data_IF_334291915525
#
_entry.id   IF_334291915525
#
_cell.length_a   1.000
_cell.length_b   1.000
_cell.length_c   1.000
_cell.angle_alpha   90.00
_cell.angle_beta   90.00
_cell.angle_gamma   90.00
#
_symmetry.space_group_name_H-M   'P 1'
#
loop_
_entity.id
_entity.type
_entity.pdbx_description
1 polymer ?
#
# COMPACT_ATOMS: atom_id res chain seq x y z
N UNK A 1 15.90 1.75 -3.85
CA UNK A 1 15.59 1.37 -2.58
C UNK A 1 14.25 0.89 -2.35
N UNK A 2 13.68 0.33 -1.40
CA UNK A 2 12.22 -0.32 -1.12
C UNK A 2 11.25 0.13 -0.51
N UNK A 3 10.00 -0.03 -0.65
CA UNK A 3 9.00 0.57 -0.16
C UNK A 3 8.61 -0.99 0.40
N UNK A 4 7.88 -1.48 1.23
CA UNK A 4 7.28 -2.66 2.11
C UNK A 4 5.85 -1.78 3.00
N UNK A 5 5.32 -2.46 2.33
CA UNK A 5 3.30 -2.27 3.25
C UNK A 5 3.30 -4.12 3.37
N UNK A 6 2.69 -4.35 4.66
CA UNK A 6 2.04 -5.72 5.44
C UNK A 6 0.74 -5.18 5.95
N UNK A 7 -0.26 -6.00 5.80
CA UNK A 7 -1.30 -5.74 6.71
C UNK A 7 -1.72 -6.91 6.57
N UNK A 8 -2.87 -7.18 7.96
CA UNK A 8 -3.53 -8.78 7.74
C UNK A 8 -4.78 -8.46 7.78
N UNK A 9 -5.71 -9.52 7.87
CA UNK A 9 -7.11 -9.59 7.94
C UNK A 9 -8.14 -9.51 9.07
N UNK A 10 -7.08 -8.30 10.18
CA UNK A 10 -7.85 -7.87 11.07
C UNK A 10 -7.65 -6.06 10.67
N UNK A 11 -7.13 -5.49 9.81
CA UNK A 11 -7.04 -4.69 9.25
C UNK A 11 -5.87 -3.96 9.86
N UNK A 12 -4.85 -4.64 10.11
CA UNK A 12 -3.37 -4.27 10.89
C UNK A 12 -2.83 -4.04 9.91
N UNK A 13 -2.24 -2.76 10.04
CA UNK A 13 -0.92 -2.50 8.48
C UNK A 13 0.28 -1.54 9.00
N UNK A 14 0.83 -2.17 8.74
CA UNK A 14 2.71 -1.37 8.69
C UNK A 14 3.16 -1.38 7.30
N UNK A 15 4.68 -0.47 7.48
CA UNK A 15 4.78 -0.20 6.51
C UNK A 15 6.24 0.46 6.57
N UNK A 16 7.28 0.34 5.69
CA UNK A 16 8.81 0.23 5.82
C UNK A 16 8.89 1.22 4.84
N UNK A 17 10.36 2.23 4.50
CA UNK A 17 10.83 2.39 3.31
C UNK A 17 12.31 3.12 3.77
N UNK A 18 13.04 2.31 2.75
CA UNK A 18 14.49 2.52 3.02
C UNK A 18 15.13 4.25 3.30
N UNK A 19 14.59 5.12 2.21
CA UNK A 19 15.03 6.58 2.26
C UNK A 19 13.53 7.22 2.37
N UNK A 20 13.16 7.68 4.42
CA UNK A 20 11.53 7.95 5.00
C UNK A 20 11.99 9.41 4.62
N UNK A 21 13.37 10.27 4.85
CA UNK A 21 13.87 11.55 4.12
C UNK A 21 13.60 12.20 2.82
N UNK A 22 13.09 11.19 1.83
CA UNK A 22 12.73 11.87 0.76
C UNK A 22 12.39 12.68 0.74
N UNK A 23 12.41 13.89 -0.13
CA UNK A 23 11.60 15.10 -0.51
C UNK A 23 11.90 16.12 -1.84
N UNK A 24 10.52 15.68 -2.53
CA UNK A 24 10.95 16.40 -3.85
C UNK A 24 9.89 17.37 -3.94
N UNK A 25 10.00 18.83 -4.52
CA UNK A 25 8.90 19.98 -4.77
C UNK A 25 7.69 19.28 -5.26
N UNK A 26 6.41 20.07 -5.34
CA UNK A 26 5.52 19.51 -5.92
C UNK A 26 5.74 19.73 -7.62
N UNK A 27 4.76 18.53 -8.07
CA UNK A 27 5.05 18.22 -9.57
C UNK A 27 4.37 19.75 -10.47
N UNK A 28 4.06 19.88 -11.31
CA UNK A 28 3.42 21.15 -12.07
C UNK A 28 2.11 21.04 -12.07
N UNK A 29 1.26 20.03 -11.17
CA UNK A 29 0.51 20.20 -10.82
C UNK A 29 -0.05 20.80 -9.41
N UNK A 30 1.00 20.93 -8.68
CA UNK A 30 1.02 21.24 -7.33
C UNK A 30 0.48 19.72 -6.74
N UNK A 31 0.87 18.53 -6.96
CA UNK A 31 0.92 17.74 -6.48
C UNK A 31 2.30 16.74 -5.98
N UNK A 32 2.12 16.06 -5.24
CA UNK A 32 3.34 15.37 -4.66
C UNK A 32 4.18 14.47 -5.97
N UNK A 33 5.26 14.77 -6.37
CA UNK A 33 5.78 14.07 -7.00
C UNK A 33 5.85 12.58 -6.78
N UNK A 34 5.13 11.79 -6.82
CA UNK A 34 4.94 10.25 -6.23
C UNK A 34 5.77 9.42 -7.39
N UNK A 35 5.99 9.62 -8.31
CA UNK A 35 6.42 9.28 -9.48
C UNK A 35 7.85 8.86 -9.43
N UNK A 36 8.34 10.66 -9.08
CA UNK A 36 9.85 10.64 -9.39
C UNK A 36 10.00 10.03 -7.40
N UNK A 37 9.70 10.07 -6.50
CA UNK A 37 9.94 9.35 -5.21
C UNK A 37 10.13 7.84 -5.33
N UNK A 38 9.22 7.15 -6.59
CA UNK A 38 9.20 5.74 -6.20
C UNK A 38 9.95 5.40 -7.68
N UNK A 39 10.17 6.01 -9.02
CA UNK A 39 10.71 5.78 -9.92
C UNK A 39 9.97 4.77 -11.22
N UNK A 40 10.73 4.64 -11.90
CA UNK A 40 10.00 3.47 -13.25
C UNK A 40 11.18 2.29 -13.27
N UNK A 41 12.01 2.31 -12.82
CA UNK A 41 13.23 1.34 -12.41
C UNK A 41 12.88 0.23 -11.72
N UNK A 42 12.32 -0.68 -11.27
CA UNK A 42 12.13 -1.60 -10.43
C UNK A 42 10.67 -2.46 -10.58
N UNK A 43 10.35 -3.48 -9.57
CA UNK A 43 8.93 -4.01 -9.20
C UNK A 43 8.11 -4.18 -8.66
N UNK A 44 6.50 -4.02 -8.74
CA UNK A 44 6.20 -4.64 -7.57
C UNK A 44 5.87 -6.14 -7.45
N UNK A 45 5.98 -6.48 -5.94
CA UNK A 45 6.39 -7.83 -5.49
C UNK A 45 4.68 -8.04 -4.69
N UNK A 46 3.98 -8.95 -4.85
CA UNK A 46 2.88 -8.94 -3.86
C UNK A 46 3.15 -10.34 -3.53
N UNK A 47 2.87 -10.43 -2.05
CA UNK A 47 3.26 -11.90 -1.28
C UNK A 47 1.56 -11.73 -0.86
N UNK A 48 0.71 -13.06 -0.56
CA UNK A 48 -0.66 -13.25 0.08
C UNK A 48 -0.76 -14.87 0.29
N UNK A 49 -0.98 -14.49 1.87
CA UNK A 49 -1.36 -16.19 2.58
C UNK A 49 -2.66 -16.03 2.43
N UNK A 50 -3.06 -16.98 1.49
CA UNK A 50 -4.07 -17.54 1.15
C UNK A 50 -4.59 -18.66 1.49
N UNK A 51 -3.83 -19.32 3.06
CA UNK A 51 -4.79 -19.97 3.92
C UNK A 51 -3.95 -21.73 3.24
N UNK A 52 -3.57 -21.52 2.25
CA UNK A 52 -2.78 -23.08 1.93
C UNK A 52 -1.15 -23.64 2.42
N UNK A 53 -0.77 -24.59 2.07
CA UNK A 53 0.61 -24.50 2.32
C UNK A 53 1.65 -23.57 2.32
N UNK A 54 1.84 -22.88 0.38
CA UNK A 54 2.62 -21.96 0.32
C UNK A 54 2.04 -20.52 0.05
N UNK A 55 2.48 -19.50 -0.02
CA UNK A 55 2.18 -18.24 -0.03
C UNK A 55 2.14 -17.70 -1.63
N UNK A 56 0.73 -17.33 -2.13
CA UNK A 56 0.90 -16.69 -2.86
C UNK A 56 2.18 -15.63 -3.38
N UNK A 57 2.60 -15.89 -4.89
CA UNK A 57 3.16 -14.66 -5.01
C UNK A 57 3.50 -14.03 -6.27
N UNK A 58 3.19 -13.07 -6.57
CA UNK A 58 3.50 -12.80 -7.85
C UNK A 58 3.83 -10.90 -7.75
N UNK A 59 4.33 -10.69 -9.10
CA UNK A 59 5.20 -9.71 -9.65
C UNK A 59 4.99 -9.01 -10.94
N UNK A 60 4.88 -7.21 -11.36
CA UNK A 60 5.21 -6.95 -12.16
C UNK A 60 6.11 -5.64 -12.68
N UNK A 61 6.65 -5.35 -13.54
CA UNK A 61 7.43 -3.60 -13.23
C UNK A 61 6.69 -2.86 -13.10
N UNK A 62 7.08 -1.92 -12.53
CA UNK A 62 6.90 -0.56 -12.15
C UNK A 62 6.67 0.09 -13.70
N UNK A 63 5.58 0.52 -14.35
CA UNK A 63 5.58 1.14 -15.73
C UNK A 63 5.17 2.61 -15.51
N UNK A 64 4.57 3.34 -14.66
CA UNK A 64 4.71 4.52 -14.07
C UNK A 64 5.24 5.49 -12.96
N UNK A 65 5.16 4.19 -12.06
CA UNK A 65 5.54 5.02 -10.97
C UNK A 65 5.00 5.76 -9.67
N UNK A 66 3.59 5.82 -10.38
CA UNK A 66 2.11 6.61 -9.59
C UNK A 66 1.60 4.74 -9.40
N UNK A 67 1.59 4.62 -7.81
CA UNK A 67 1.51 3.26 -7.45
C UNK A 67 0.20 2.64 -7.45
N UNK A 68 -1.31 3.70 -7.73
CA UNK A 68 -2.08 3.22 -8.26
C UNK A 68 -2.43 2.67 -9.81
N UNK A 69 -1.51 3.11 -10.54
CA UNK A 69 -1.47 2.51 -12.17
C UNK A 69 -0.86 1.36 -12.13
N UNK A 70 0.84 1.41 -11.02
CA UNK A 70 1.10 -0.03 -11.45
C UNK A 70 0.65 -0.97 -10.50
N UNK A 71 -0.12 -0.71 -9.82
CA UNK A 71 -0.81 -1.89 -9.19
C UNK A 71 -2.23 -2.32 -10.00
N UNK A 72 -3.07 -1.06 -10.68
CA UNK A 72 -3.89 -1.39 -11.79
C UNK A 72 -3.48 -2.81 -13.04
N UNK A 73 -1.93 -2.29 -13.07
CA UNK A 73 -1.00 -3.22 -14.33
C UNK A 73 -0.64 -4.66 -13.47
N UNK A 74 -0.25 -4.78 -12.66
CA UNK A 74 -0.01 -5.61 -11.59
C UNK A 74 -1.34 -7.01 -11.42
N UNK A 75 -2.13 -6.20 -11.35
CA UNK A 75 -3.51 -6.98 -11.31
C UNK A 75 -4.29 -7.20 -12.47
N UNK A 76 -3.80 -6.51 -13.71
CA UNK A 76 -4.17 -7.08 -14.93
C UNK A 76 -3.10 -7.78 -15.48
N UNK A 77 -1.71 -7.63 -15.38
CA UNK A 77 -0.58 -8.98 -15.49
C UNK A 77 -0.70 -10.19 -14.87
N UNK A 78 -0.18 -9.86 -13.87
CA UNK A 78 -0.01 -11.15 -12.73
C UNK A 78 -1.07 -12.12 -12.29
N UNK A 79 -1.85 -11.34 -11.81
CA UNK A 79 -3.45 -11.97 -11.29
C UNK A 79 -4.55 -11.75 -12.27
N UNK A 80 -4.78 -11.40 -13.87
CA UNK A 80 -5.55 -11.30 -14.85
C UNK A 80 -6.87 -11.40 -14.58
N UNK A 81 -6.73 -10.41 -13.87
CA UNK A 81 -8.14 -9.97 -13.30
C UNK A 81 -8.04 -7.96 -13.65
N UNK A 82 -9.21 -7.93 -14.39
CA UNK A 82 -9.23 -6.42 -15.26
C UNK A 82 -9.66 -5.31 -13.55
N UNK A 83 -8.81 -4.63 -13.37
CA UNK A 83 -9.38 -3.71 -12.07
C UNK A 83 -8.68 -2.05 -12.76
N UNK A 84 -9.20 -1.66 -11.43
CA UNK A 84 -8.88 -0.64 -11.60
C UNK A 84 -8.54 -0.09 -9.80
N UNK A 85 -7.58 0.97 -9.67
CA UNK A 85 -7.03 1.69 -8.57
C UNK A 85 -6.58 2.53 -8.28
N UNK A 86 -7.72 3.54 -7.21
CA UNK A 86 -7.28 5.06 -6.85
C UNK A 86 -7.02 4.83 -5.99
N UNK A 87 -5.58 5.60 -5.52
CA UNK A 87 -5.07 6.27 -4.13
C UNK A 87 -4.66 7.60 -4.50
N UNK A 88 -5.14 8.18 -3.04
CA UNK A 88 -4.52 9.36 -2.94
C UNK A 88 -4.45 9.61 -1.49
N UNK A 89 -3.21 10.71 -1.22
CA UNK A 89 -2.87 10.88 0.24
C UNK A 89 -2.27 12.61 0.25
N UNK A 90 -2.82 13.58 0.68
CA UNK A 90 -3.04 14.54 0.98
C UNK A 90 -2.47 14.84 2.28
N UNK A 91 -1.36 15.88 2.26
CA UNK A 91 -0.02 16.36 3.30
C UNK A 91 -0.61 17.28 3.13
N UNK A 92 -0.25 17.53 4.95
CA UNK A 92 -0.25 19.21 5.49
C UNK A 92 1.19 19.77 5.23
N UNK A 93 1.67 21.26 5.82
CA UNK A 93 2.70 21.92 5.32
C UNK A 93 3.72 21.23 6.59
N UNK A 94 3.46 20.68 7.37
CA UNK A 94 3.93 20.20 8.79
C UNK A 94 4.34 18.76 8.42
N UNK A 95 4.46 18.07 6.84
CA UNK A 95 4.27 16.41 6.44
C UNK A 95 3.79 15.77 7.47
N UNK A 96 2.37 16.07 8.04
CA UNK A 96 1.16 15.19 8.68
C UNK A 96 0.34 14.47 7.76
N UNK A 97 -0.23 14.07 8.15
CA UNK A 97 -1.27 13.26 6.49
C UNK A 97 -2.48 13.67 6.89
N UNK A 98 -3.40 14.71 6.08
CA UNK A 98 -4.29 15.38 6.38
C UNK A 98 -5.37 14.42 5.57
N UNK A 99 -5.29 13.67 4.79
CA UNK A 99 -6.72 12.32 4.21
C UNK A 99 -5.59 11.87 3.08
N UNK A 100 -5.99 10.21 3.69
CA UNK A 100 -5.74 9.20 2.84
C UNK A 100 -6.52 7.98 2.43
N UNK A 101 -6.57 7.67 1.29
CA UNK A 101 -7.33 6.59 1.05
C UNK A 101 -7.19 5.99 -0.29
N UNK A 102 -8.10 4.91 -0.83
CA UNK A 102 -8.27 4.25 -2.49
C UNK A 102 -9.27 3.56 -2.26
N UNK A 103 -9.17 2.90 -3.34
CA UNK A 103 -10.21 1.92 -4.08
C UNK A 103 -9.58 0.97 -4.37
N UNK A 104 -10.19 -0.11 -4.57
CA UNK A 104 -10.00 -1.45 -6.10
C UNK A 104 -11.08 -1.45 -6.21
N UNK A 105 -11.83 -1.57 -8.11
CA UNK A 105 -12.24 -2.50 -8.53
C UNK A 105 -12.06 -3.70 -9.18
N UNK A 106 -12.72 -4.14 -8.89
CA UNK A 106 -12.49 -5.42 -9.94
C UNK A 106 -13.50 -5.75 -11.06
N UNK A 107 -13.58 -6.36 -11.59
CA UNK A 107 -14.21 -6.91 -12.98
C UNK A 107 -14.72 -8.16 -12.89
N UNK A 108 -15.79 -8.67 -12.45
CA UNK A 108 -16.47 -10.05 -11.88
C UNK A 108 -16.59 -10.54 -13.61
N UNK A 109 -16.22 -12.17 -13.49
CA UNK A 109 -16.72 -13.07 -14.56
C UNK A 109 -18.10 -12.73 -14.89
N UNK A 110 -18.76 -12.45 -16.12
CA UNK A 110 -20.11 -11.83 -16.93
C UNK A 110 -20.16 -10.44 -16.65
N UNK A 111 -19.73 -9.37 -15.86
CA UNK A 111 -20.00 -8.12 -16.59
C UNK A 111 -20.39 -8.02 -17.79
N UNK A 112 -20.75 -6.72 -18.28
CA UNK A 112 -21.00 -6.93 -19.69
C UNK A 112 -20.36 -5.73 -19.89
N UNK A 113 -19.68 -5.22 -21.38
CA UNK A 113 -19.34 -4.30 -21.68
C UNK A 113 -19.55 -2.91 -21.57
N UNK A 114 -21.05 -2.62 -21.24
CA UNK A 114 -21.80 -1.36 -21.08
C UNK A 114 -21.31 -0.78 -19.28
N UNK A 115 -21.69 -1.98 -18.57
CA UNK A 115 -21.03 -1.89 -17.17
C UNK A 115 -19.31 -1.39 -17.16
N UNK A 116 -18.58 -2.09 -17.82
CA UNK A 116 -17.06 -1.99 -17.17
C UNK A 116 -16.83 0.06 -18.22
N UNK A 117 -17.68 -0.16 -19.37
CA UNK A 117 -17.77 1.34 -20.06
C UNK A 117 -18.23 2.51 -19.11
N UNK A 118 -19.21 2.20 -18.39
CA UNK A 118 -19.91 3.00 -17.21
C UNK A 118 -18.67 3.08 -15.98
N UNK A 119 -18.01 2.24 -15.55
CA UNK A 119 -17.25 2.70 -14.75
C UNK A 119 -15.99 3.09 -15.13
N UNK A 120 -15.54 2.61 -16.15
CA UNK A 120 -14.54 3.64 -17.19
C UNK A 120 -15.07 4.76 -17.02
N UNK A 121 -16.27 5.31 -17.30
CA UNK A 121 -16.70 6.96 -17.43
C UNK A 121 -16.42 7.21 -16.04
N UNK A 122 -17.12 7.02 -15.07
CA UNK A 122 -17.67 7.39 -13.90
C UNK A 122 -16.05 7.39 -13.04
N UNK A 123 -15.18 6.78 -12.95
CA UNK A 123 -13.90 6.77 -12.63
C UNK A 123 -12.79 7.68 -13.24
N UNK A 124 -13.22 8.24 -14.68
CA UNK A 124 -11.84 9.06 -15.38
C UNK A 124 -12.54 10.46 -15.01
N UNK A 125 -14.39 10.68 -14.69
CA UNK A 125 -15.12 11.96 -14.37
C UNK A 125 -14.74 12.24 -12.73
N UNK A 126 -14.37 11.38 -11.90
CA UNK A 126 -14.18 11.06 -10.44
C UNK A 126 -12.96 12.20 -10.00
N UNK A 127 -13.18 12.90 -8.96
CA UNK A 127 -12.31 13.99 -8.31
C UNK A 127 -11.55 13.07 -7.22
N UNK A 128 -9.88 13.42 -7.29
CA UNK A 128 -9.15 12.68 -6.72
C UNK A 128 -9.14 12.14 -5.17
N UNK A 129 -9.53 10.91 -4.98
CA UNK A 129 -9.42 10.16 -3.56
C UNK A 129 -9.30 10.87 -2.56
N UNK A 130 -7.91 11.41 -2.09
CA UNK A 130 -7.80 12.43 -1.55
C UNK A 130 -8.85 13.52 -0.82
N UNK A 131 -9.23 14.58 -1.96
CA UNK A 131 -10.20 15.26 -2.20
C UNK A 131 -11.48 14.67 -1.60
N UNK A 132 -12.04 13.62 -2.00
CA UNK A 132 -13.30 13.46 -1.91
C UNK A 132 -13.30 13.24 -0.05
N UNK A 133 -12.63 12.16 0.26
CA UNK A 133 -12.08 12.58 1.68
C UNK A 133 -11.84 13.40 2.48
N UNK A 134 -10.71 14.44 1.94
CA UNK A 134 -11.12 15.91 2.57
C UNK A 134 -12.28 16.54 2.93
N UNK A 135 -13.62 16.02 1.55
CA UNK A 135 -14.89 16.71 1.98
C UNK A 135 -15.64 15.45 3.02
N UNK A 136 -15.13 15.00 3.55
CA UNK A 136 -15.42 13.97 4.62
C UNK A 136 -16.42 13.20 3.91
N UNK A 137 -15.60 12.39 2.47
CA UNK A 137 -16.68 11.18 2.09
C UNK A 137 -16.27 9.85 3.22
N UNK A 138 -17.36 9.31 3.25
CA UNK A 138 -17.17 7.80 3.84
C UNK A 138 -16.50 6.61 3.02
N UNK A 139 -15.75 5.60 2.91
CA UNK A 139 -16.04 4.77 1.64
C UNK A 139 -16.97 4.14 0.90
N UNK A 140 -17.64 4.44 1.81
CA UNK A 140 -19.46 3.92 0.82
C UNK A 140 -19.48 5.25 0.27
N UNK A 141 -19.44 6.16 0.64
CA UNK A 141 -19.75 7.46 -0.29
C UNK A 141 -18.87 7.70 -1.54
N UNK A 142 -17.48 7.61 -1.49
CA UNK A 142 -16.87 6.91 -2.72
C UNK A 142 -17.24 5.87 -3.26
N UNK A 143 -17.82 4.37 -2.84
CA UNK A 143 -18.43 3.77 -3.43
C UNK A 143 -19.56 4.02 -4.18
N UNK A 144 -20.17 4.35 -4.13
CA UNK A 144 -21.75 5.75 -4.52
C UNK A 144 -21.49 6.62 -4.84
N UNK A 145 -20.33 7.37 -5.13
CA UNK A 145 -19.92 8.14 -6.27
C UNK A 145 -19.51 7.50 -7.56
N UNK A 146 -18.73 6.43 -7.44
CA UNK A 146 -18.23 5.43 -8.87
C UNK A 146 -19.32 4.60 -9.46
N UNK A 147 -19.90 3.78 -8.43
CA UNK A 147 -21.28 2.71 -8.45
C UNK A 147 -22.72 3.07 -8.97
N UNK A 148 -22.83 4.83 -8.33
CA UNK A 148 -24.21 5.49 -8.51
C UNK A 148 -25.10 5.03 -7.36
N UNK A 149 -25.87 5.88 -6.66
CA UNK A 149 -26.58 5.55 -5.14
C UNK A 149 -27.50 3.97 -6.02
N UNK A 150 -27.20 3.43 -4.80
CA UNK A 150 -28.70 2.13 -4.83
C UNK A 150 -27.78 1.01 -5.41
N UNK A 151 -26.80 1.00 -6.11
CA UNK A 151 -26.08 -0.03 -6.75
C UNK A 151 -24.71 -0.30 -5.83
N UNK A 152 -24.67 -0.15 -4.65
CA UNK A 152 -23.63 -0.65 -3.80
C UNK A 152 -24.11 -1.49 -2.66
N UNK A 153 -23.77 -2.59 -2.64
CA UNK A 153 -24.24 -3.38 -1.55
C UNK A 153 -22.95 -4.03 -0.48
N UNK A 154 -22.76 -3.31 0.53
CA UNK A 154 -21.49 -3.69 1.92
C UNK A 154 -21.97 -4.83 2.29
N UNK A 155 -20.76 -5.51 1.79
CA UNK A 155 -20.63 -6.99 2.57
C UNK A 155 -19.95 -7.01 3.44
N UNK A 156 -19.01 -6.57 3.85
CA UNK A 156 -18.15 -6.49 5.13
C UNK A 156 -17.43 -4.63 5.58
N UNK A 157 -17.31 -4.32 6.73
CA UNK A 157 -16.56 -3.55 7.16
C UNK A 157 -15.68 -4.00 7.79
N UNK A 158 -14.28 -2.90 7.84
CA UNK A 158 -13.51 -3.53 8.78
C UNK A 158 -12.70 -2.25 9.47
N UNK A 159 -12.22 -1.79 10.55
CA UNK A 159 -11.42 -0.93 10.66
C UNK A 159 -9.77 -1.16 10.50
N UNK A 160 -9.30 -0.36 9.98
CA UNK A 160 -8.05 -0.28 9.84
C UNK A 160 -7.09 0.34 10.47
N UNK A 161 -6.16 0.12 11.23
CA UNK A 161 -4.84 0.90 11.89
C UNK A 161 -3.32 0.75 11.56
N UNK A 162 -2.82 1.27 12.20
CA UNK A 162 -1.06 1.03 12.02
C UNK A 162 -1.08 0.03 13.34
N UNK A 163 -0.34 -1.01 13.33
CA UNK A 163 -0.09 -1.65 14.24
C UNK A 163 1.66 -2.02 14.35
N UNK A 164 2.25 -2.10 14.76
CA UNK A 164 3.79 -2.70 14.71
C UNK A 164 3.35 -3.89 15.56
N UNK A 165 3.63 -4.75 15.59
CA UNK A 165 4.01 -6.18 16.32
C UNK A 165 5.12 -6.59 16.72
N UNK A 166 6.00 -5.52 15.91
CA UNK A 166 7.84 -5.85 16.48
C UNK A 166 8.31 -6.20 17.81
N UNK A 167 8.65 -6.90 18.48
CA UNK A 167 9.03 -6.87 19.89
C UNK A 167 10.64 -7.91 20.01
N UNK A 168 10.97 -7.47 20.64
CA UNK A 168 12.61 -8.23 21.24
C UNK A 168 12.65 -9.31 20.85
N UNK A 169 11.74 -9.99 21.86
CA UNK A 169 11.43 -11.73 21.21
C UNK A 169 11.62 -12.41 20.10
N UNK A 170 10.50 -11.79 19.31
CA UNK A 170 10.42 -11.92 17.83
C UNK A 170 11.95 -11.79 16.84
N UNK A 171 12.59 -11.01 16.81
CA UNK A 171 13.98 -11.00 16.56
C UNK A 171 15.18 -11.78 17.27
N UNK A 172 14.78 -12.20 18.49
CA UNK A 172 15.59 -12.95 19.17
C UNK A 172 15.46 -14.40 18.45
N UNK A 173 14.18 -14.81 18.42
CA UNK A 173 13.61 -16.19 17.54
C UNK A 173 13.98 -16.09 16.34
N UNK A 174 13.88 -14.94 15.53
CA UNK A 174 14.31 -15.43 14.03
C UNK A 174 16.11 -15.04 13.91
N UNK A 175 16.39 -14.88 14.76
CA UNK A 175 18.42 -14.69 15.22
C UNK A 175 18.37 -15.69 15.37
N UNK A 176 17.53 -16.84 16.37
CA UNK A 176 18.47 -18.15 16.72
C UNK A 176 17.88 -19.01 15.67
N UNK A 177 17.13 -18.48 14.94
CA UNK A 177 16.98 -19.53 13.36
C UNK A 177 17.77 -19.26 12.52
N UNK A 178 18.63 -18.59 12.55
CA UNK A 178 19.65 -18.43 11.78
C UNK A 178 21.46 -19.86 12.18
N UNK A 179 21.88 -19.91 11.21
CA UNK A 179 22.95 -20.46 11.59
C UNK A 179 24.09 -19.70 12.15
N UNK A 180 24.84 -20.40 13.16
CA UNK A 180 26.12 -19.98 13.94
C UNK A 180 26.61 -18.65 12.82
N UNK A 181 27.41 -19.62 11.83
CA UNK A 181 27.97 -18.67 10.52
C UNK A 181 27.43 -17.34 9.92
N UNK A 182 26.21 -17.40 9.92
CA UNK A 182 25.19 -16.23 9.34
C UNK A 182 25.79 -15.15 10.54
N UNK A 183 25.04 -15.59 11.72
CA UNK A 183 25.00 -14.76 13.11
C UNK A 183 26.70 -14.25 13.33
N UNK A 184 27.35 -15.19 13.09
CA UNK A 184 28.86 -14.30 12.70
C UNK A 184 28.90 -13.14 12.10
N UNK A 185 28.80 -13.47 10.47
CA UNK A 185 28.86 -12.65 9.59
C UNK A 185 27.92 -11.50 9.68
N UNK A 186 26.90 -11.49 10.39
CA UNK A 186 25.51 -10.13 10.53
C UNK A 186 26.44 -9.12 12.04
N UNK A 187 27.36 -9.96 12.71
CA UNK A 187 27.91 -9.41 13.95
C UNK A 187 29.23 -8.39 13.02
N UNK A 188 29.96 -9.03 12.15
CA UNK A 188 31.03 -8.54 11.52
C UNK A 188 30.68 -7.38 10.49
N UNK A 189 29.51 -7.26 10.12
CA UNK A 189 29.20 -6.24 9.07
C UNK A 189 28.33 -5.02 10.03
N UNK A 190 27.34 -5.28 10.96
CA UNK A 190 26.96 -4.37 11.45
C UNK A 190 27.27 -4.10 12.82
N UNK A 191 28.30 -4.43 13.18
CA UNK A 191 29.00 -3.95 14.21
C UNK A 191 27.50 -4.34 15.80
N UNK A 192 26.61 -4.98 15.45
CA UNK A 192 25.44 -5.56 16.18
C UNK A 192 24.68 -4.35 16.14
N UNK A 193 24.78 -4.00 15.48
CA UNK A 193 23.92 -2.56 15.16
C UNK A 193 22.21 -2.79 15.52
N UNK A 194 22.19 -4.05 15.21
CA UNK A 194 20.15 -4.71 14.71
C UNK A 194 19.35 -4.49 15.75
N UNK A 195 19.50 -4.26 16.77
CA UNK A 195 18.88 -4.19 17.96
C UNK A 195 18.54 -3.25 18.40
N UNK A 196 19.29 -2.31 18.79
CA UNK A 196 19.16 -1.05 18.98
C UNK A 196 18.33 0.03 18.08
N UNK A 197 17.75 -0.04 16.65
CA UNK A 197 17.24 0.47 15.85
C UNK A 197 15.83 0.34 16.47
N UNK A 198 15.59 -0.99 16.67
CA UNK A 198 13.99 -1.04 17.51
C UNK A 198 13.34 -0.41 18.50
N UNK A 199 14.82 -0.13 19.78
CA UNK A 199 14.47 0.39 21.00
C UNK A 199 14.58 1.57 20.91
N UNK A 200 14.82 2.67 20.02
CA UNK A 200 14.85 4.08 19.37
C UNK A 200 13.34 4.24 19.07
N UNK A 201 12.23 3.52 18.42
CA UNK A 201 11.34 3.90 18.33
C UNK A 201 10.56 3.66 19.11
N UNK A 202 10.83 2.85 20.27
CA UNK A 202 9.53 2.76 21.74
C UNK A 202 10.18 3.78 22.96
N UNK A 203 11.07 5.02 22.42
CA UNK A 203 11.53 5.86 23.34
C UNK A 203 11.00 7.06 23.20
N UNK A 204 9.94 7.49 21.38
CA UNK A 204 9.54 8.80 21.49
C UNK A 204 8.41 8.90 21.71
N UNK A 205 6.83 7.58 22.85
CA UNK A 205 6.04 7.63 22.87
C UNK A 205 5.38 7.92 24.37
N UNK A 206 6.71 8.49 25.38
CA UNK A 206 6.26 8.14 26.41
C UNK A 206 6.73 9.70 27.37
#
# INVERSE_FOLDING_TARGET
GRIIADADAQGNVRAYVDHPQTHFPLNDQGKLDVRRAVGTDGSIQVVKDVGMKDYFSGASPIVSGELGDDFTYYYATSEQTPSSVGLGVLVNPDNSIKAAGGFIIQVMPGATDETVTKLEEAISQMQPVSKLIEQGLTPEGILNEILGEGNVQILNSTSAQFECNCSHEKFLNAIKGLGEAEIHSMIKEDHGCLLYTSDAADEEDS
#
